data_IF_643153492926
#
_entry.id   IF_643153492926
#
_cell.length_a   1.000
_cell.length_b   1.000
_cell.length_c   1.000
_cell.angle_alpha   90.00
_cell.angle_beta   90.00
_cell.angle_gamma   90.00
#
_symmetry.space_group_name_H-M   'P 1'
#
loop_
_entity.id
_entity.type
_entity.pdbx_description
1 polymer ?
#
# COMPACT_ATOMS: atom_id res chain seq x y z
N UNK A 1 -2.30 -25.31 -35.16
CA UNK A 1 -1.61 -26.05 -33.55
C UNK A 1 0.26 -26.14 -33.92
N UNK A 2 0.98 -25.40 -32.89
CA UNK A 2 2.16 -26.37 -32.74
C UNK A 2 2.30 -27.74 -32.64
N UNK A 3 3.69 -27.55 -33.58
CA UNK A 3 4.43 -28.72 -33.79
C UNK A 3 4.46 -30.04 -32.83
N UNK A 4 3.88 -30.87 -32.29
CA UNK A 4 4.21 -32.24 -31.17
C UNK A 4 5.70 -31.95 -31.17
N UNK A 5 6.00 -31.87 -29.68
CA UNK A 5 7.59 -32.11 -29.59
C UNK A 5 7.96 -33.46 -29.69
N UNK A 6 9.40 -33.51 -30.14
CA UNK A 6 9.83 -35.01 -30.51
C UNK A 6 10.51 -35.01 -28.91
N UNK A 7 9.32 -36.09 -28.03
CA UNK A 7 10.03 -36.31 -26.89
C UNK A 7 11.41 -37.12 -26.82
N UNK A 8 11.84 -37.76 -27.01
CA UNK A 8 13.40 -38.40 -27.19
C UNK A 8 14.16 -37.48 -27.62
N UNK A 9 14.10 -36.42 -28.09
CA UNK A 9 14.63 -35.05 -28.26
C UNK A 9 14.68 -34.43 -27.10
N UNK A 10 13.54 -34.27 -26.72
CA UNK A 10 13.20 -33.24 -25.94
C UNK A 10 14.01 -33.96 -24.03
N UNK A 11 14.26 -35.29 -24.56
CA UNK A 11 14.64 -35.63 -23.25
C UNK A 11 16.62 -35.79 -23.48
N UNK A 12 16.61 -35.86 -24.76
CA UNK A 12 18.25 -36.00 -25.25
C UNK A 12 18.58 -34.63 -24.62
N UNK A 13 18.08 -33.17 -24.70
CA UNK A 13 18.36 -32.00 -24.65
C UNK A 13 18.70 -32.21 -23.13
N UNK A 14 18.26 -32.55 -21.90
CA UNK A 14 17.76 -32.37 -20.70
C UNK A 14 19.58 -33.39 -20.10
N UNK A 15 20.33 -34.31 -21.48
CA UNK A 15 21.18 -35.04 -20.71
C UNK A 15 22.68 -34.15 -21.05
N UNK A 16 23.56 -34.02 -20.65
CA UNK A 16 25.33 -33.55 -20.95
C UNK A 16 25.34 -33.98 -22.65
N UNK A 17 26.03 -32.92 -23.24
CA UNK A 17 26.07 -32.85 -24.67
C UNK A 17 26.89 -33.46 -24.83
N UNK A 18 28.14 -34.39 -24.03
CA UNK A 18 28.82 -35.59 -24.70
C UNK A 18 28.08 -36.69 -24.44
N UNK A 19 27.35 -36.95 -23.22
CA UNK A 19 26.24 -38.30 -23.92
C UNK A 19 25.26 -37.94 -25.31
N UNK A 20 24.86 -36.96 -25.52
CA UNK A 20 24.36 -36.74 -26.84
C UNK A 20 24.60 -37.25 -27.73
N UNK A 21 26.32 -36.53 -27.84
CA UNK A 21 27.26 -36.71 -28.78
C UNK A 21 27.47 -38.28 -29.24
N UNK A 22 27.81 -39.25 -27.93
CA UNK A 22 27.63 -40.43 -28.23
C UNK A 22 26.67 -41.25 -28.64
N UNK A 23 25.74 -40.40 -29.07
CA UNK A 23 23.92 -41.19 -29.57
C UNK A 23 24.57 -41.41 -31.65
N UNK A 24 24.05 -42.30 -32.08
CA UNK A 24 23.94 -42.49 -33.49
C UNK A 24 23.12 -41.49 -34.48
N UNK A 25 22.02 -40.84 -33.75
CA UNK A 25 21.70 -39.89 -34.32
C UNK A 25 22.14 -38.23 -33.91
N UNK A 26 22.75 -38.31 -33.73
CA UNK A 26 23.92 -37.38 -33.38
C UNK A 26 24.02 -36.44 -34.85
N UNK A 27 23.29 -35.21 -35.09
CA UNK A 27 23.57 -34.38 -36.44
C UNK A 27 24.29 -33.05 -36.31
N UNK A 28 25.36 -33.25 -36.11
CA UNK A 28 26.17 -32.17 -35.06
C UNK A 28 25.69 -30.71 -34.79
N UNK A 29 25.78 -29.79 -35.31
CA UNK A 29 24.76 -28.20 -35.09
C UNK A 29 23.44 -28.50 -35.08
N UNK A 30 22.72 -29.23 -35.86
CA UNK A 30 21.18 -29.32 -35.82
C UNK A 30 20.89 -29.62 -34.42
N UNK A 31 21.68 -30.66 -33.60
CA UNK A 31 21.30 -31.33 -32.69
C UNK A 31 21.71 -30.05 -31.70
N UNK A 32 23.08 -29.50 -32.30
CA UNK A 32 23.45 -28.81 -30.82
C UNK A 32 22.43 -27.76 -30.72
N UNK A 33 21.84 -27.03 -31.47
CA UNK A 33 21.04 -26.00 -31.69
C UNK A 33 19.30 -26.52 -31.05
N UNK A 34 18.96 -27.53 -31.33
CA UNK A 34 17.50 -28.08 -31.47
C UNK A 34 17.90 -28.34 -29.55
N UNK A 35 18.92 -28.92 -29.25
CA UNK A 35 19.19 -29.15 -27.74
C UNK A 35 18.75 -27.91 -26.76
N UNK A 36 19.35 -26.50 -27.63
CA UNK A 36 19.47 -25.64 -26.61
C UNK A 36 17.83 -24.97 -26.57
N UNK A 37 17.32 -24.88 -27.90
CA UNK A 37 15.74 -24.87 -27.78
C UNK A 37 14.71 -25.30 -27.29
N UNK A 38 14.62 -26.76 -26.96
CA UNK A 38 14.49 -27.66 -26.68
C UNK A 38 14.14 -27.41 -24.32
N UNK A 39 15.22 -27.10 -24.33
CA UNK A 39 15.85 -26.39 -22.74
C UNK A 39 14.68 -24.81 -22.44
N UNK A 40 14.34 -24.26 -23.27
CA UNK A 40 14.01 -23.13 -23.02
C UNK A 40 12.73 -22.71 -23.52
N UNK A 41 12.07 -24.34 -24.04
CA UNK A 41 10.59 -24.24 -24.72
C UNK A 41 9.63 -24.32 -23.86
N UNK A 42 9.80 -24.89 -22.54
CA UNK A 42 8.93 -24.69 -21.57
C UNK A 42 8.90 -23.33 -21.32
N UNK A 43 9.79 -22.35 -20.78
CA UNK A 43 10.20 -21.35 -19.81
C UNK A 43 9.25 -20.37 -21.01
N UNK A 44 10.24 -20.23 -22.34
CA UNK A 44 9.20 -19.47 -23.67
C UNK A 44 7.85 -19.74 -23.60
N UNK A 45 7.18 -20.85 -23.45
CA UNK A 45 5.78 -21.37 -23.99
C UNK A 45 5.16 -20.60 -22.49
N UNK A 46 5.48 -20.72 -20.74
CA UNK A 46 4.96 -20.07 -19.68
C UNK A 46 5.30 -18.30 -20.36
N UNK A 47 6.05 -17.89 -20.66
CA UNK A 47 6.43 -17.03 -20.61
C UNK A 47 5.36 -15.86 -21.99
N UNK A 48 4.94 -16.84 -22.67
CA UNK A 48 4.10 -16.20 -24.16
C UNK A 48 2.41 -16.55 -23.10
N UNK A 49 2.35 -17.28 -22.24
CA UNK A 49 0.67 -17.45 -21.74
C UNK A 49 0.65 -16.46 -20.47
N UNK A 50 1.83 -15.91 -20.02
CA UNK A 50 1.55 -15.02 -18.87
C UNK A 50 1.50 -13.77 -19.69
N UNK A 51 2.10 -13.22 -21.27
CA UNK A 51 1.71 -12.55 -21.89
C UNK A 51 0.58 -12.37 -22.05
N UNK A 52 -0.25 -13.04 -23.04
CA UNK A 52 -0.97 -13.57 -23.39
C UNK A 52 -2.04 -13.13 -22.60
N UNK A 53 -2.17 -13.82 -21.22
CA UNK A 53 -3.39 -13.56 -20.13
C UNK A 53 -3.49 -12.23 -19.83
N UNK A 54 -2.37 -11.47 -19.43
CA UNK A 54 -2.22 -9.77 -19.22
C UNK A 54 -2.77 -9.46 -20.68
N UNK A 55 -2.52 -9.51 -21.62
CA UNK A 55 -2.95 -8.79 -23.19
C UNK A 55 -4.68 -8.91 -23.29
N UNK A 56 -4.96 -10.35 -22.80
CA UNK A 56 -6.24 -10.91 -23.02
C UNK A 56 -7.20 -10.59 -21.79
N UNK A 57 -6.86 -9.56 -20.33
CA UNK A 57 -7.34 -8.83 -19.31
C UNK A 57 -8.14 -10.93 -18.97
N UNK A 58 -7.34 -12.06 -18.85
CA UNK A 58 -7.54 -12.94 -18.05
C UNK A 58 -6.95 -12.60 -16.79
N UNK A 59 -5.86 -11.76 -16.84
CA UNK A 59 -5.05 -11.57 -15.37
C UNK A 59 -4.94 -10.26 -15.48
N UNK A 60 -5.05 -9.69 -14.26
CA UNK A 60 -5.06 -7.80 -14.66
C UNK A 60 -3.98 -7.89 -13.63
N UNK A 61 -2.65 -7.20 -14.17
CA UNK A 61 -1.52 -7.40 -13.59
C UNK A 61 -1.95 -5.99 -12.27
N UNK A 62 -1.46 -6.53 -10.53
CA UNK A 62 -2.10 -5.85 -9.25
C UNK A 62 -0.72 -4.34 -9.64
N UNK A 63 -1.60 -3.43 -9.97
CA UNK A 63 -1.13 -2.36 -9.69
C UNK A 63 -1.05 -1.79 -8.99
N UNK A 64 0.24 -1.62 -7.47
CA UNK A 64 0.29 -1.00 -6.20
C UNK A 64 0.24 0.45 -6.98
N UNK A 65 -0.78 1.02 -6.28
CA UNK A 65 -1.06 2.87 -6.74
C UNK A 65 -0.05 3.30 -5.33
N UNK A 66 0.89 3.89 -5.26
CA UNK A 66 1.70 4.70 -4.09
C UNK A 66 0.61 5.62 -4.09
N UNK A 67 -0.14 6.01 -2.42
CA UNK A 67 -0.72 7.15 -2.34
C UNK A 67 0.26 8.26 -2.35
N UNK A 68 -0.22 9.29 -2.76
CA UNK A 68 0.33 10.51 -2.56
C UNK A 68 0.82 11.26 -1.04
N UNK A 69 2.28 11.65 -1.11
CA UNK A 69 2.50 11.94 0.18
C UNK A 69 1.91 13.54 0.62
N UNK A 70 1.19 13.73 0.80
CA UNK A 70 0.14 15.13 1.43
C UNK A 70 0.16 14.88 2.98
N UNK A 71 0.69 16.34 3.49
CA UNK A 71 0.10 16.50 5.07
C UNK A 71 -1.63 16.41 4.85
N UNK A 72 -2.38 15.96 5.94
CA UNK A 72 -3.54 16.14 6.31
C UNK A 72 -3.10 15.91 8.15
N UNK A 73 -4.51 17.11 8.48
CA UNK A 73 -4.93 17.22 9.81
C UNK A 73 -6.12 16.92 10.18
N UNK A 74 -6.16 15.99 11.81
CA UNK A 74 -7.28 15.16 11.70
C UNK A 74 -7.50 16.17 13.33
N UNK A 75 -9.61 16.50 13.16
CA UNK A 75 -9.63 16.67 14.71
C UNK A 75 -10.95 15.91 15.38
N UNK A 76 -10.40 15.30 16.10
CA UNK A 76 -11.19 14.38 17.01
C UNK A 76 -12.03 15.19 18.18
N UNK A 77 -13.29 14.98 18.34
CA UNK A 77 -14.24 15.69 19.29
C UNK A 77 -14.57 14.54 20.17
N UNK A 78 -14.65 14.38 21.58
CA UNK A 78 -15.24 13.37 22.64
C UNK A 78 -16.56 13.97 22.77
N UNK A 79 -17.78 13.67 22.32
CA UNK A 79 -19.34 14.08 22.04
C UNK A 79 -20.12 13.30 21.94
N UNK A 80 -20.94 13.02 22.26
CA UNK A 80 -21.94 12.04 22.79
C UNK A 80 -23.18 11.95 21.02
N UNK A 81 -23.32 13.49 20.36
CA UNK A 81 -23.58 13.94 19.00
C UNK A 81 -23.11 15.56 18.98
N UNK A 82 -22.95 15.51 17.10
CA UNK A 82 -22.60 16.70 16.99
C UNK A 82 -23.07 17.79 17.61
N UNK A 83 -23.81 18.34 17.98
CA UNK A 83 -24.73 19.64 19.39
C UNK A 83 -24.76 19.47 20.21
N UNK A 84 -23.73 18.30 20.83
CA UNK A 84 -23.71 18.11 22.34
C UNK A 84 -22.62 18.50 22.14
N UNK A 85 -22.55 19.50 23.97
CA UNK A 85 -21.55 20.00 24.32
C UNK A 85 -19.70 19.13 24.28
N UNK A 86 -18.38 19.54 23.52
CA UNK A 86 -17.41 18.71 23.73
C UNK A 86 -17.15 18.53 25.07
N UNK A 87 -16.59 17.18 25.06
CA UNK A 87 -16.26 16.46 26.69
C UNK A 87 -14.91 17.26 26.55
N UNK A 88 -14.05 16.20 25.50
CA UNK A 88 -12.56 16.33 25.16
C UNK A 88 -12.06 16.60 23.90
N UNK A 89 -11.06 17.24 23.73
CA UNK A 89 -10.65 17.59 21.74
C UNK A 89 -9.46 17.11 21.62
N UNK A 90 -8.71 16.45 20.32
CA UNK A 90 -7.10 15.77 20.05
C UNK A 90 -7.20 16.29 18.61
N UNK A 91 -6.09 16.30 18.18
CA UNK A 91 -5.58 16.46 16.92
C UNK A 91 -4.65 15.37 16.68
N UNK A 92 -4.84 15.36 15.27
CA UNK A 92 -3.46 14.60 15.02
C UNK A 92 -2.92 15.11 13.54
N UNK A 93 -1.84 15.10 13.00
CA UNK A 93 -0.82 15.28 11.72
C UNK A 93 -0.57 14.33 11.00
N UNK A 94 -0.89 13.79 10.02
CA UNK A 94 -0.75 13.20 9.26
C UNK A 94 0.43 13.22 7.92
N UNK A 95 1.35 13.01 7.39
CA UNK A 95 1.90 12.68 6.49
C UNK A 95 1.77 11.53 5.58
N UNK A 96 0.88 11.34 4.26
CA UNK A 96 0.67 9.94 3.55
C UNK A 96 0.32 9.15 4.73
N UNK A 97 1.05 7.52 4.84
CA UNK A 97 0.85 7.23 6.00
C UNK A 97 0.86 6.91 7.19
N UNK A 98 1.95 8.05 7.34
CA UNK A 98 2.80 8.17 8.70
C UNK A 98 2.15 9.31 9.81
N UNK A 99 1.48 9.03 10.65
CA UNK A 99 1.28 10.07 11.94
C UNK A 99 2.29 10.52 12.87
N UNK A 100 2.45 11.25 11.95
CA UNK A 100 4.04 12.44 12.19
C UNK A 100 3.56 13.39 13.64
N UNK A 101 2.62 13.65 14.18
CA UNK A 101 2.53 14.67 15.16
C UNK A 101 0.95 13.94 15.46
N UNK A 102 1.09 14.26 17.18
CA UNK A 102 -0.31 13.89 17.90
C UNK A 102 -0.39 14.88 18.85
N UNK A 103 -1.50 15.42 19.13
CA UNK A 103 -1.79 16.89 20.19
C UNK A 103 -2.38 15.87 21.39
N UNK A 104 -1.88 16.10 22.39
CA UNK A 104 -2.70 15.08 23.85
C UNK A 104 -3.86 15.59 23.67
N UNK A 105 -5.02 14.72 23.71
CA UNK A 105 -6.58 15.37 24.03
C UNK A 105 -6.71 16.24 25.18
N UNK A 106 -7.22 17.34 25.37
CA UNK A 106 -7.41 18.09 26.41
C UNK A 106 -9.35 18.07 27.18
N UNK A 107 -9.56 18.58 27.94
CA UNK A 107 -11.18 18.18 28.49
C UNK A 107 -11.21 19.94 28.29
N UNK A 108 -12.69 19.79 27.46
CA UNK A 108 -12.94 21.14 27.08
C UNK A 108 -13.90 22.07 28.13
N UNK A 109 -13.96 21.00 29.59
CA UNK A 109 -15.00 21.54 30.28
C UNK A 109 -14.56 23.28 30.55
N UNK A 110 -15.50 24.01 30.91
CA UNK A 110 -15.63 25.35 30.93
C UNK A 110 -15.18 26.69 29.76
N UNK A 111 -15.65 25.31 28.80
CA UNK A 111 -14.93 26.24 27.17
C UNK A 111 -16.13 26.50 26.59
N UNK A 112 -16.24 27.95 26.05
CA UNK A 112 -16.86 28.02 24.72
C UNK A 112 -16.71 28.02 23.96
N UNK A 113 -17.72 27.08 22.55
CA UNK A 113 -17.34 27.27 21.25
C UNK A 113 -16.23 28.08 20.37
N UNK A 114 -16.28 29.19 20.69
CA UNK A 114 -15.27 30.28 20.55
C UNK A 114 -14.08 29.59 20.66
N UNK A 115 -13.55 29.61 22.21
CA UNK A 115 -12.45 28.74 22.73
C UNK A 115 -12.04 27.74 21.88
N UNK A 116 -13.03 26.49 21.59
CA UNK A 116 -12.47 25.22 21.16
C UNK A 116 -12.26 25.75 19.64
N UNK A 117 -13.24 26.98 18.91
CA UNK A 117 -12.15 27.09 17.48
C UNK A 117 -10.93 27.82 17.60
N UNK A 118 -10.66 28.66 18.55
CA UNK A 118 -9.40 29.08 18.61
C UNK A 118 -8.26 28.43 19.13
N UNK A 119 -8.57 27.61 19.81
CA UNK A 119 -7.60 26.42 20.07
C UNK A 119 -7.39 25.75 18.90
N UNK A 120 -8.25 25.08 18.29
CA UNK A 120 -8.00 24.25 16.84
C UNK A 120 -7.50 25.11 15.79
N UNK A 121 -7.65 26.17 15.86
CA UNK A 121 -6.53 27.49 14.91
C UNK A 121 -5.52 27.54 15.67
N UNK A 122 -4.71 27.48 16.29
CA UNK A 122 -3.64 27.30 17.34
C UNK A 122 -2.97 26.15 16.74
N UNK A 123 -3.64 24.91 16.85
CA UNK A 123 -3.39 23.53 17.02
C UNK A 123 -2.90 23.83 15.29
N UNK A 124 -3.79 23.80 14.62
CA UNK A 124 -3.34 23.68 12.71
C UNK A 124 -2.17 24.59 12.59
N UNK A 125 -2.23 25.98 13.32
CA UNK A 125 -0.94 26.83 12.93
C UNK A 125 0.07 25.94 13.21
N UNK A 126 0.18 25.56 14.31
CA UNK A 126 1.42 25.18 15.02
C UNK A 126 1.82 23.74 13.99
N UNK A 127 0.89 22.78 13.70
CA UNK A 127 0.82 21.64 12.66
C UNK A 127 1.77 22.25 11.16
N UNK A 128 1.27 23.77 10.57
CA UNK A 128 1.68 23.82 9.22
C UNK A 128 3.19 24.25 9.90
N UNK A 129 3.60 24.84 10.79
CA UNK A 129 5.01 25.44 11.08
C UNK A 129 5.89 23.85 11.34
N UNK A 130 5.48 22.51 11.79
CA UNK A 130 6.17 21.49 11.61
C UNK A 130 6.34 21.23 10.43
N UNK A 131 5.91 21.53 8.77
CA UNK A 131 5.71 21.20 7.50
C UNK A 131 7.20 21.88 6.61
N UNK A 132 7.95 21.00 5.75
CA UNK A 132 8.65 21.52 5.49
C UNK A 132 7.97 21.89 3.88
N UNK A 133 7.48 23.22 3.42
CA UNK A 133 7.22 23.50 2.55
C UNK A 133 5.57 23.74 2.04
N UNK A 134 4.83 23.44 3.23
CA UNK A 134 3.70 22.78 3.51
C UNK A 134 2.42 23.89 4.18
N UNK A 135 1.25 24.14 3.96
CA UNK A 135 0.28 24.88 4.75
C UNK A 135 -0.52 24.31 4.43
N UNK A 136 -1.58 23.88 6.02
CA UNK A 136 -2.61 23.37 6.18
C UNK A 136 -3.50 24.19 6.91
N UNK A 137 -4.70 24.70 5.73
CA UNK A 137 -5.26 25.79 5.86
C UNK A 137 -6.48 25.34 6.88
N UNK A 138 -6.75 24.06 6.59
CA UNK A 138 -7.77 23.52 7.45
C UNK A 138 -7.96 22.37 7.61
N UNK A 139 -8.21 21.45 8.52
CA UNK A 139 -8.54 20.15 9.01
C UNK A 139 -9.11 18.86 7.82
N UNK A 140 -8.63 18.26 7.42
CA UNK A 140 -9.27 17.51 6.49
C UNK A 140 -10.01 16.79 6.23
N UNK A 141 -10.51 15.96 7.94
CA UNK A 141 -11.83 15.94 8.58
C UNK A 141 -11.80 16.04 9.84
N UNK A 142 -13.46 15.71 10.63
CA UNK A 142 -13.77 16.02 11.88
C UNK A 142 -14.17 14.47 12.50
N UNK A 143 -13.41 13.83 13.13
CA UNK A 143 -14.16 12.51 13.90
C UNK A 143 -14.97 12.68 15.66
N UNK A 144 -16.09 12.15 15.32
CA UNK A 144 -17.08 12.04 16.62
C UNK A 144 -16.63 10.74 17.43
N UNK A 145 -16.14 10.56 18.79
CA UNK A 145 -15.62 9.63 19.23
C UNK A 145 -16.72 9.75 20.90
N UNK A 146 -17.49 8.83 21.32
CA UNK A 146 -18.29 8.71 22.51
C UNK A 146 -17.16 9.34 23.95
N UNK A 147 -17.77 10.23 24.66
CA UNK A 147 -16.93 10.54 25.94
C UNK A 147 -16.42 9.74 26.37
N UNK A 148 -17.14 8.29 26.84
CA UNK A 148 -16.45 7.26 27.46
C UNK A 148 -15.60 6.58 27.11
N UNK A 149 -14.49 6.87 25.99
CA UNK A 149 -13.74 6.79 25.18
C UNK A 149 -12.44 7.65 25.46
N UNK A 150 -13.06 9.03 26.13
CA UNK A 150 -11.68 9.64 26.75
C UNK A 150 -10.56 9.49 27.33
N UNK A 151 -9.67 9.55 26.88
CA UNK A 151 -8.08 9.18 27.23
C UNK A 151 -7.81 9.62 28.54
N UNK A 152 -8.23 11.27 29.01
CA UNK A 152 -7.66 11.80 29.25
C UNK A 152 -7.94 11.63 30.76
N UNK A 153 -6.64 11.78 31.61
CA UNK A 153 -6.85 11.75 33.29
C UNK A 153 -6.38 12.23 34.12
N UNK A 154 -7.36 12.70 35.26
CA UNK A 154 -8.27 12.15 35.34
C UNK A 154 -9.89 12.66 34.77
N UNK A 155 -10.26 12.01 34.73
CA UNK A 155 -12.11 12.25 33.68
C UNK A 155 -12.88 12.38 34.65
N UNK A 156 -13.82 13.35 34.65
CA UNK A 156 -14.91 13.40 35.06
C UNK A 156 -16.35 12.78 35.07
N UNK A 157 -16.25 12.17 33.85
CA UNK A 157 -16.84 10.74 33.20
C UNK A 157 -16.53 9.58 33.68
N UNK A 158 -15.18 9.34 33.79
CA UNK A 158 -14.64 8.15 34.30
C UNK A 158 -13.75 8.47 35.54
N UNK A 159 -14.01 8.35 36.19
CA UNK A 159 -13.12 8.87 37.54
C UNK A 159 -12.44 7.45 38.16
#
# INVERSE_FOLDING_TARGET
MPRKANEKCRRCAKQGVDVAKAKECWVGQKCHVRRASYRRRDRRNRERRDLYAVETGKVIPEQTVEPPIKPAAYRYFYRERVDAPVHAIQFDLWVGQERVRIEEPVHTLGWKKADVTRHSLRVLKSFSGDLVGGVLLQFEDEMDIHPSECPVRPCPLCP
#
